data_IF_105324798663
#
_entry.id   IF_105324798663
#
_cell.length_a   1.000
_cell.length_b   1.000
_cell.length_c   1.000
_cell.angle_alpha   90.00
_cell.angle_beta   90.00
_cell.angle_gamma   90.00
#
_symmetry.space_group_name_H-M   'P 1'
#
loop_
_entity.id
_entity.type
_entity.pdbx_description
1 polymer ?
#
# COMPACT_ATOMS: atom_id res chain seq x y z
N UNK A 1 -25.06 -55.49 14.20
CA UNK A 1 -24.96 -54.47 13.42
C UNK A 1 -24.09 -53.54 13.94
N UNK A 2 -22.98 -53.21 13.28
CA UNK A 2 -21.99 -51.92 14.33
C UNK A 2 -22.00 -50.63 13.90
N UNK A 3 -22.34 -49.89 15.02
CA UNK A 3 -22.58 -48.15 15.11
C UNK A 3 -20.95 -47.98 14.05
N UNK A 4 -21.59 -46.88 13.04
CA UNK A 4 -20.59 -45.81 12.33
C UNK A 4 -20.84 -45.08 13.62
N UNK A 5 -20.03 -44.31 14.16
CA UNK A 5 -20.21 -42.91 14.53
C UNK A 5 -18.97 -42.10 12.98
N UNK A 6 -19.54 -41.76 12.14
CA UNK A 6 -19.11 -40.37 11.84
C UNK A 6 -18.63 -39.23 12.56
N UNK A 7 -17.19 -39.07 13.51
CA UNK A 7 -17.03 -37.54 13.62
C UNK A 7 -15.88 -37.55 12.42
N UNK A 8 -16.00 -36.82 11.95
CA UNK A 8 -14.37 -36.12 11.25
C UNK A 8 -14.72 -34.39 10.85
N UNK A 9 -14.62 -33.53 12.14
CA UNK A 9 -13.60 -32.38 11.50
C UNK A 9 -14.10 -31.01 10.57
N UNK A 10 -15.10 -30.76 11.50
CA UNK A 10 -15.09 -29.27 11.04
C UNK A 10 -14.07 -28.33 10.80
N UNK A 11 -13.27 -27.93 10.04
CA UNK A 11 -12.21 -27.49 10.47
C UNK A 11 -12.72 -25.42 10.02
N UNK A 12 -13.10 -25.37 10.75
CA UNK A 12 -13.33 -23.57 11.18
C UNK A 12 -11.88 -23.19 10.65
N UNK A 13 -11.23 -22.87 9.71
CA UNK A 13 -10.38 -21.84 9.04
C UNK A 13 -11.19 -20.80 9.24
N UNK A 14 -11.06 -19.87 10.12
CA UNK A 14 -11.26 -18.14 10.15
C UNK A 14 -10.06 -17.53 10.03
N UNK A 15 -10.47 -17.70 8.51
CA UNK A 15 -9.15 -16.65 7.83
C UNK A 15 -9.41 -15.16 8.30
N UNK A 16 -9.16 -14.48 9.09
CA UNK A 16 -9.51 -13.14 9.06
C UNK A 16 -8.52 -13.23 7.73
N UNK A 17 -8.80 -12.62 6.89
CA UNK A 17 -8.04 -12.16 5.88
C UNK A 17 -7.89 -10.86 6.62
N UNK A 18 -6.44 -10.31 6.86
CA UNK A 18 -6.10 -8.68 7.46
C UNK A 18 -5.48 -8.19 6.16
N UNK A 19 -6.30 -7.75 4.91
CA UNK A 19 -5.52 -7.29 3.59
C UNK A 19 -5.41 -5.90 3.90
N UNK A 20 -4.00 -5.80 3.67
CA UNK A 20 -3.83 -3.92 3.78
C UNK A 20 -3.09 -3.58 2.07
N UNK A 21 -2.91 -2.47 2.09
CA UNK A 21 -2.65 -1.89 1.02
C UNK A 21 -1.41 -1.16 1.36
N UNK A 22 -0.36 -1.49 0.91
CA UNK A 22 1.35 -0.55 1.13
C UNK A 22 1.42 0.25 -0.61
N UNK A 23 0.16 1.34 -0.43
CA UNK A 23 0.77 2.43 -1.55
C UNK A 23 1.26 3.32 -0.75
N UNK A 24 2.49 3.26 -1.04
CA UNK A 24 3.60 4.00 -0.70
C UNK A 24 3.72 5.29 -1.18
N UNK A 25 4.21 6.51 -0.40
CA UNK A 25 4.01 7.60 -0.51
C UNK A 25 5.52 8.16 -1.79
N UNK A 26 6.45 7.22 -1.42
CA UNK A 26 7.52 7.40 -2.30
C UNK A 26 7.46 7.76 -4.26
N UNK A 27 6.00 7.71 -4.72
CA UNK A 27 5.96 7.75 -5.85
C UNK A 27 4.52 8.56 -5.71
N UNK A 28 4.32 10.48 -6.04
CA UNK A 28 3.61 11.00 -6.65
C UNK A 28 2.71 10.42 -6.85
N UNK A 29 1.49 9.93 -6.74
CA UNK A 29 0.49 9.85 -6.85
C UNK A 29 -0.20 11.00 -8.26
N UNK A 30 0.82 11.23 -9.52
CA UNK A 30 1.09 11.99 -10.01
C UNK A 30 0.06 11.23 -11.76
N UNK A 31 -1.36 11.18 -11.36
CA UNK A 31 -2.19 10.79 -12.58
C UNK A 31 -2.35 12.44 -13.67
N UNK A 32 -2.13 13.26 -12.75
CA UNK A 32 -2.15 14.35 -14.00
C UNK A 32 -0.43 14.09 -15.36
N UNK A 33 0.17 14.27 -14.27
CA UNK A 33 1.52 14.07 -14.57
C UNK A 33 2.20 15.72 -14.63
N UNK A 34 1.44 16.46 -14.08
CA UNK A 34 2.19 17.50 -13.67
C UNK A 34 3.59 17.60 -13.03
N UNK A 35 4.16 16.71 -12.32
CA UNK A 35 4.84 16.72 -11.01
C UNK A 35 4.43 16.65 -9.54
N UNK A 36 3.27 16.69 -9.11
CA UNK A 36 2.56 16.98 -7.99
C UNK A 36 2.37 15.23 -7.66
N UNK A 37 2.01 15.27 -6.43
CA UNK A 37 1.06 14.31 -5.80
C UNK A 37 -0.44 15.12 -6.08
N UNK A 38 -1.43 13.87 -6.99
CA UNK A 38 -3.34 14.39 -6.81
C UNK A 38 -3.55 14.05 -5.77
N UNK A 39 -4.84 14.24 -5.65
CA UNK A 39 -5.65 14.46 -4.52
C UNK A 39 -6.61 12.91 -5.70
N UNK A 40 -6.77 11.52 -4.58
CA UNK A 40 -7.26 10.80 -5.47
C UNK A 40 -7.93 10.10 -4.20
N UNK A 41 -8.97 9.39 -4.41
CA UNK A 41 -9.59 8.11 -3.71
C UNK A 41 -10.33 7.20 -4.43
N UNK A 42 -10.55 5.93 -4.08
CA UNK A 42 -11.19 4.77 -4.69
C UNK A 42 -12.09 3.99 -3.73
N UNK A 43 -13.81 4.46 -4.47
CA UNK A 43 -14.63 4.23 -4.13
C UNK A 43 -15.27 2.71 -4.24
N UNK A 44 -15.37 1.70 -3.03
CA UNK A 44 -15.80 0.41 -2.88
C UNK A 44 -16.82 0.87 -4.03
N UNK A 45 -17.58 0.02 -5.44
CA UNK A 45 -18.49 -0.69 -5.46
C UNK A 45 -19.15 -1.81 -4.64
N UNK A 46 -20.42 -2.30 -5.23
CA UNK A 46 -21.59 -2.59 -4.75
C UNK A 46 -21.93 -3.99 -5.07
N UNK A 47 -22.18 -5.60 -4.19
CA UNK A 47 -22.06 -6.61 -4.76
C UNK A 47 -23.97 -6.94 -5.46
N UNK A 48 -24.56 -5.81 -5.15
CA UNK A 48 -26.62 -6.13 -4.70
C UNK A 48 -27.32 -6.98 -6.43
N UNK A 49 -27.69 -7.94 -5.87
CA UNK A 49 -28.16 -8.76 -7.14
C UNK A 49 -29.07 -7.69 -8.25
N UNK A 50 -29.67 -6.64 -7.38
CA UNK A 50 -30.68 -5.80 -8.56
C UNK A 50 -30.01 -4.43 -9.35
N UNK A 51 -28.75 -3.99 -8.97
CA UNK A 51 -27.62 -3.21 -9.72
C UNK A 51 -26.32 -3.14 -8.97
N UNK A 52 -25.14 -4.35 -9.40
CA UNK A 52 -24.04 -3.98 -8.97
C UNK A 52 -23.45 -2.57 -9.78
N UNK A 53 -22.95 -1.63 -8.60
CA UNK A 53 -22.07 -0.72 -9.03
C UNK A 53 -20.79 -1.02 -9.23
N UNK A 54 -20.25 -0.62 -10.06
CA UNK A 54 -18.46 -0.69 -10.58
C UNK A 54 -17.66 0.22 -8.71
N UNK A 55 -16.43 -0.25 -8.69
CA UNK A 55 -15.38 0.33 -7.97
C UNK A 55 -14.84 1.67 -8.84
N UNK A 56 -15.06 2.92 -8.51
CA UNK A 56 -14.12 3.90 -8.78
C UNK A 56 -12.81 4.80 -8.08
N UNK A 57 -12.47 5.00 -9.26
CA UNK A 57 -11.33 5.50 -8.75
C UNK A 57 -11.73 7.37 -8.94
N UNK A 58 -11.61 8.08 -8.65
CA UNK A 58 -11.55 9.80 -8.53
C UNK A 58 -10.60 10.28 -8.42
N UNK A 59 -10.38 11.45 -9.22
CA UNK A 59 -8.71 12.05 -9.33
C UNK A 59 -9.14 13.18 -9.19
N UNK A 60 -8.29 14.15 -8.43
CA UNK A 60 -8.13 15.71 -8.32
C UNK A 60 -6.90 16.45 -8.45
N UNK A 61 -6.60 17.33 -9.43
CA UNK A 61 -5.50 18.04 -9.39
C UNK A 61 -5.34 19.05 -7.66
N UNK A 62 -4.41 19.07 -6.71
CA UNK A 62 -4.33 19.75 -6.00
C UNK A 62 -4.55 21.41 -5.93
N UNK A 63 -5.09 21.99 -7.71
CA UNK A 63 -5.00 22.99 -7.80
C UNK A 63 -6.44 23.64 -8.47
N UNK A 64 -7.39 22.30 -7.77
CA UNK A 64 -8.63 22.19 -8.44
C UNK A 64 -9.09 22.03 -9.72
N UNK A 65 -8.49 21.53 -10.47
CA UNK A 65 -8.80 21.76 -12.18
C UNK A 65 -8.61 19.87 -12.71
N UNK A 66 -9.37 19.77 -13.70
CA UNK A 66 -10.05 18.26 -14.23
C UNK A 66 -10.30 17.37 -12.65
N UNK A 67 -11.61 17.09 -12.21
CA UNK A 67 -12.23 15.56 -11.84
C UNK A 67 -12.46 14.45 -12.70
N UNK A 68 -11.40 13.98 -13.31
CA UNK A 68 -11.65 12.83 -13.69
C UNK A 68 -11.85 11.12 -12.93
N UNK A 69 -12.53 10.64 -13.38
CA UNK A 69 -13.13 9.07 -12.95
C UNK A 69 -12.94 7.93 -13.96
N UNK A 70 -12.24 6.75 -13.00
CA UNK A 70 -12.27 5.46 -13.95
C UNK A 70 -13.17 4.79 -13.33
N UNK A 71 -14.04 3.90 -13.95
CA UNK A 71 -14.96 2.76 -13.22
C UNK A 71 -14.06 1.65 -13.79
N UNK A 72 -12.94 1.31 -12.77
CA UNK A 72 -12.11 -0.03 -12.65
C UNK A 72 -12.28 -0.78 -11.31
N UNK A 73 -12.41 -2.27 -11.47
CA UNK A 73 -12.74 -3.15 -10.00
C UNK A 73 -14.42 -2.99 -9.91
N UNK A 74 -14.22 -3.89 -8.80
CA UNK A 74 -15.79 -4.12 -8.32
C UNK A 74 -15.24 -4.08 -6.67
N UNK A 75 -16.76 -4.60 -5.97
CA UNK A 75 -16.66 -4.96 -4.34
C UNK A 75 -15.50 -5.37 -4.18
N UNK A 76 -14.77 -5.62 -3.32
CA UNK A 76 -13.58 -6.15 -2.50
C UNK A 76 -12.32 -6.70 -3.21
N UNK A 77 -12.25 -5.82 -4.32
CA UNK A 77 -10.97 -5.73 -5.03
C UNK A 77 -10.44 -4.66 -4.85
N UNK A 78 -8.74 -4.66 -4.38
CA UNK A 78 -7.87 -4.01 -3.65
C UNK A 78 -7.33 -2.66 -4.78
N UNK A 79 -7.66 -2.02 -4.64
CA UNK A 79 -6.55 -0.53 -5.41
C UNK A 79 -5.30 -0.38 -5.65
N UNK A 80 -4.47 -0.16 -6.38
CA UNK A 80 -3.18 -0.68 -6.80
C UNK A 80 -2.18 0.61 -7.73
N UNK A 81 -2.54 1.80 -7.42
CA UNK A 81 -2.26 2.72 -8.74
C UNK A 81 -0.67 2.81 -8.55
N UNK A 82 -0.03 2.92 -9.71
CA UNK A 82 1.06 2.80 -9.78
C UNK A 82 1.62 3.17 -11.32
N UNK A 83 2.45 3.68 -12.16
CA UNK A 83 2.86 3.97 -13.22
C UNK A 83 3.31 2.82 -13.82
N UNK A 84 2.50 1.94 -14.07
CA UNK A 84 2.75 0.32 -15.23
C UNK A 84 3.01 0.61 -16.56
N UNK A 85 3.31 1.86 -16.93
CA UNK A 85 3.97 2.10 -18.41
C UNK A 85 4.65 2.61 -18.81
N UNK A 86 5.03 3.31 -17.62
CA UNK A 86 6.74 3.76 -17.64
C UNK A 86 6.98 5.63 -18.28
N UNK A 87 5.19 5.85 -18.43
CA UNK A 87 5.04 6.62 -19.23
C UNK A 87 5.16 8.10 -18.06
N UNK A 88 5.54 7.98 -16.55
CA UNK A 88 6.02 9.11 -15.85
C UNK A 88 4.34 9.41 -15.13
N UNK A 89 3.44 8.97 -15.62
CA UNK A 89 1.99 8.93 -14.76
C UNK A 89 1.58 7.99 -14.06
N UNK A 90 1.07 8.29 -12.61
CA UNK A 90 -0.08 7.39 -12.00
C UNK A 90 -0.93 6.43 -13.12
N UNK A 91 -0.93 5.53 -13.06
CA UNK A 91 -1.95 4.08 -13.82
C UNK A 91 -2.65 3.82 -12.63
N UNK A 92 -4.25 3.14 -13.12
CA UNK A 92 -4.96 2.43 -12.24
C UNK A 92 -4.60 0.67 -12.10
N UNK A 93 -4.48 0.61 -11.37
CA UNK A 93 -4.24 -1.09 -11.01
C UNK A 93 -5.53 -1.78 -10.00
N UNK A 94 -5.71 -2.83 -10.02
CA UNK A 94 -6.65 -3.67 -9.22
C UNK A 94 -5.85 -4.90 -8.50
N UNK A 95 -5.89 -5.25 -7.23
CA UNK A 95 -5.66 -6.75 -6.97
C UNK A 95 -7.27 -7.52 -6.72
N UNK A 96 -7.57 -8.62 -7.70
CA UNK A 96 -8.63 -9.15 -7.32
C UNK A 96 -8.77 -10.46 -6.66
N UNK A 97 -9.33 -10.42 -5.27
CA UNK A 97 -9.05 -11.91 -4.48
C UNK A 97 -10.37 -13.16 -5.18
N UNK A 98 -9.90 -14.12 -5.18
CA UNK A 98 -9.94 -15.23 -5.12
C UNK A 98 -11.77 -14.96 -4.68
N UNK A 99 -12.71 -15.27 -6.05
CA UNK A 99 -14.40 -15.26 -5.24
C UNK A 99 -14.46 -16.69 -5.64
N UNK A 100 -15.46 -17.48 -4.63
CA UNK A 100 -15.85 -19.14 -5.32
C UNK A 100 -17.31 -18.81 -6.39
N UNK A 101 -18.05 -17.62 -5.75
CA UNK A 101 -19.24 -17.77 -6.22
C UNK A 101 -18.95 -16.86 -7.90
N UNK A 102 -18.31 -16.56 -7.92
CA UNK A 102 -17.95 -15.85 -9.57
C UNK A 102 -16.84 -16.87 -10.44
N UNK A 103 -16.45 -17.89 -9.63
CA UNK A 103 -15.04 -18.67 -10.34
C UNK A 103 -13.86 -18.08 -10.35
N UNK A 104 -13.82 -16.90 -9.88
CA UNK A 104 -12.04 -16.33 -10.28
C UNK A 104 -11.60 -16.54 -9.55
N UNK A 105 -9.99 -15.95 -9.95
CA UNK A 105 -9.14 -16.36 -9.06
C UNK A 105 -8.09 -15.09 -8.34
N UNK A 106 -7.16 -15.05 -7.81
CA UNK A 106 -6.45 -14.27 -7.63
C UNK A 106 -5.51 -13.78 -8.73
N UNK A 107 -6.08 -12.45 -9.02
CA UNK A 107 -5.31 -11.54 -10.19
C UNK A 107 -5.26 -9.79 -9.83
N UNK A 108 -3.99 -9.72 -10.82
CA UNK A 108 -3.62 -8.37 -10.52
C UNK A 108 -4.10 -7.55 -12.25
N UNK A 109 -4.59 -6.58 -11.92
CA UNK A 109 -5.74 -5.93 -13.20
C UNK A 109 -4.81 -4.57 -13.35
N UNK A 110 -4.08 -4.51 -14.26
CA UNK A 110 -3.04 -3.66 -14.18
C UNK A 110 -3.53 -2.66 -15.68
N UNK A 111 -3.98 -1.14 -15.50
CA UNK A 111 -3.88 -0.38 -16.70
C UNK A 111 -3.21 0.28 -17.17
N UNK A 112 -2.91 0.28 -18.60
CA UNK A 112 -1.94 0.68 -19.75
C UNK A 112 -2.46 1.90 -20.72
N UNK A 113 -2.95 3.41 -20.04
CA UNK A 113 -3.11 4.05 -20.78
C UNK A 113 -2.44 3.73 -22.40
N UNK A 114 -3.82 3.56 -23.57
CA UNK A 114 -3.71 3.90 -25.39
C UNK A 114 -3.60 2.68 -25.50
N UNK A 115 -3.15 1.41 -24.59
CA UNK A 115 -2.83 -0.46 -24.95
C UNK A 115 -3.86 -1.09 -24.46
N UNK A 116 -4.53 -0.80 -23.33
CA UNK A 116 -5.37 -1.65 -22.67
C UNK A 116 -5.05 -2.23 -21.19
N UNK A 117 -4.67 -2.96 -21.00
CA UNK A 117 -4.93 -3.81 -19.47
C UNK A 117 -4.24 -4.76 -19.59
N UNK A 118 -3.15 -5.14 -18.54
CA UNK A 118 -2.33 -6.18 -18.62
C UNK A 118 -3.27 -7.18 -17.21
N UNK A 119 -3.44 -8.14 -17.29
CA UNK A 119 -4.11 -9.56 -16.15
C UNK A 119 -2.75 -10.66 -16.24
N UNK A 120 -2.41 -10.53 -14.42
CA UNK A 120 -1.29 -11.32 -13.95
C UNK A 120 -2.24 -12.38 -13.20
N UNK A 121 -2.15 -13.68 -13.40
CA UNK A 121 -2.66 -15.10 -12.78
C UNK A 121 -2.10 -15.77 -12.42
N UNK A 122 -2.28 -17.13 -11.36
CA UNK A 122 -1.52 -17.33 -11.00
C UNK A 122 -0.56 -17.44 -10.00
N UNK A 123 -0.40 -16.28 -9.26
CA UNK A 123 0.49 -15.72 -8.29
C UNK A 123 -0.13 -16.92 -6.98
N UNK A 124 0.84 -17.17 -6.12
CA UNK A 124 0.08 -17.57 -4.62
C UNK A 124 -0.98 -16.61 -3.57
N UNK A 125 -1.05 -16.81 -2.59
CA UNK A 125 -1.98 -15.91 -1.67
C UNK A 125 -1.03 -15.56 -0.62
N UNK A 126 -0.95 -14.50 -1.44
CA UNK A 126 -0.08 -13.28 -0.64
C UNK A 126 -1.69 -12.25 0.23
N UNK A 127 -1.00 -11.92 1.77
CA UNK A 127 -1.99 -11.07 1.89
C UNK A 127 -2.16 -10.22 2.10
N UNK A 128 -0.54 -9.36 1.52
CA UNK A 128 -0.55 -7.60 1.42
C UNK A 128 -0.31 -7.59 0.02
N UNK A 129 -0.63 -6.26 -0.59
CA UNK A 129 -0.59 -6.26 -1.77
C UNK A 129 0.16 -4.44 -2.16
N UNK A 130 0.75 -4.24 -2.81
CA UNK A 130 1.61 -3.08 -3.12
C UNK A 130 2.61 -3.29 -4.41
N UNK A 131 2.57 -1.93 -4.98
CA UNK A 131 3.39 -1.40 -6.05
C UNK A 131 4.43 -0.75 -6.22
N UNK A 132 5.73 -0.44 -6.87
CA UNK A 132 6.99 0.21 -6.94
C UNK A 132 7.68 -0.76 -8.22
N UNK A 133 8.54 0.31 -8.16
CA UNK A 133 9.82 0.62 -9.38
C UNK A 133 10.55 -0.28 -8.50
N UNK A 134 10.87 -1.13 -8.21
CA UNK A 134 11.82 -2.62 -7.58
C UNK A 134 13.07 -2.17 -8.34
N UNK A 135 12.63 -2.53 -10.16
CA UNK A 135 13.74 -2.58 -11.52
C UNK A 135 14.38 -1.59 -11.66
N UNK A 136 14.10 -0.51 -11.80
CA UNK A 136 14.90 0.87 -12.00
C UNK A 136 14.71 1.00 -13.52
N UNK A 137 13.39 0.63 -13.77
CA UNK A 137 13.15 0.38 -15.49
C UNK A 137 11.87 2.14 -15.97
N UNK A 138 11.86 1.93 -14.82
CA UNK A 138 10.20 3.55 -14.81
C UNK A 138 9.24 2.86 -14.54
N UNK A 139 8.80 1.90 -14.58
CA UNK A 139 7.66 0.67 -14.54
C UNK A 139 7.62 0.65 -13.11
N UNK A 140 6.17 0.40 -12.50
CA UNK A 140 6.23 -0.46 -11.69
C UNK A 140 5.72 -1.89 -12.02
N UNK A 141 6.39 -2.88 -10.80
CA UNK A 141 6.14 -3.72 -10.43
C UNK A 141 4.97 -4.06 -9.09
N UNK A 142 4.34 -5.49 -9.71
CA UNK A 142 3.18 -5.58 -8.02
C UNK A 142 3.76 -6.38 -7.30
N UNK A 143 3.41 -6.16 -6.03
CA UNK A 143 4.27 -6.95 -5.08
C UNK A 143 3.26 -8.10 -4.27
N UNK A 144 3.38 -8.79 -3.82
CA UNK A 144 2.53 -9.39 -2.72
C UNK A 144 3.20 -9.94 -1.13
N UNK A 145 2.71 -10.00 -0.48
CA UNK A 145 3.72 -10.36 1.07
C UNK A 145 3.09 -11.62 1.67
N UNK A 146 3.73 -13.00 1.30
CA UNK A 146 3.32 -14.20 1.41
C UNK A 146 3.84 -15.04 2.79
N UNK A 147 3.09 -15.26 3.58
CA UNK A 147 3.80 -15.51 4.88
C UNK A 147 3.96 -17.24 4.49
N UNK A 148 5.31 -17.43 4.83
CA UNK A 148 5.47 -19.00 4.69
C UNK A 148 5.85 -19.67 5.85
N UNK A 149 5.04 -20.55 6.35
CA UNK A 149 4.98 -21.33 7.40
C UNK A 149 4.36 -20.46 8.48
N UNK A 150 3.33 -21.79 8.64
CA UNK A 150 2.12 -21.25 10.03
C UNK A 150 1.93 -21.97 11.20
N UNK A 151 3.81 -22.92 11.33
CA UNK A 151 3.81 -23.25 12.01
C UNK A 151 3.45 -23.13 13.48
N UNK A 152 2.77 -23.23 14.19
CA UNK A 152 2.33 -22.65 15.75
C UNK A 152 3.57 -23.09 16.58
N UNK A 153 4.61 -23.47 16.21
CA UNK A 153 5.56 -23.98 17.17
C UNK A 153 6.48 -22.60 17.26
N UNK A 154 6.77 -22.38 18.66
CA UNK A 154 7.17 -21.41 19.03
C UNK A 154 9.15 -21.55 18.46
N UNK A 155 9.72 -20.52 17.83
CA UNK A 155 11.14 -20.41 17.42
C UNK A 155 11.16 -20.86 16.06
N UNK A 156 10.35 -21.13 15.14
CA UNK A 156 10.69 -21.45 13.65
C UNK A 156 10.31 -20.20 12.76
N UNK A 157 11.49 -20.62 11.93
CA UNK A 157 11.55 -19.04 10.87
C UNK A 157 10.71 -19.19 9.98
N UNK A 158 9.40 -18.06 9.94
CA UNK A 158 8.78 -17.58 8.98
C UNK A 158 8.90 -16.39 8.00
N UNK A 159 8.54 -16.62 6.59
CA UNK A 159 9.16 -15.62 5.82
C UNK A 159 8.48 -14.65 5.31
N UNK A 160 8.73 -13.39 4.45
CA UNK A 160 7.76 -12.62 3.78
C UNK A 160 8.70 -12.94 2.46
N UNK A 161 7.64 -13.75 2.18
CA UNK A 161 8.19 -13.57 0.00
C UNK A 161 7.40 -12.49 -0.56
N UNK A 162 8.09 -11.94 -1.15
CA UNK A 162 7.81 -11.28 -2.00
C UNK A 162 7.95 -11.47 -3.72
N UNK A 163 7.00 -11.39 -4.23
CA UNK A 163 6.95 -11.25 -5.91
C UNK A 163 6.83 -10.47 -6.70
N UNK A 164 8.32 -10.05 -7.41
CA UNK A 164 8.08 -8.85 -8.09
C UNK A 164 7.97 -9.50 -9.16
N UNK A 165 6.73 -8.73 -10.08
CA UNK A 165 6.64 -8.97 -11.53
C UNK A 165 6.85 -7.84 -12.18
N UNK A 166 7.84 -8.01 -12.95
CA UNK A 166 8.28 -6.98 -14.14
C UNK A 166 7.43 -6.94 -15.52
N UNK A 167 7.04 -5.97 -15.73
CA UNK A 167 6.48 -5.19 -16.80
C UNK A 167 5.80 -6.56 -17.74
N UNK A 168 5.84 -6.20 -19.08
CA UNK A 168 4.91 -7.24 -20.09
C UNK A 168 6.37 -8.22 -20.46
N UNK A 169 7.25 -8.39 -20.17
CA UNK A 169 8.52 -8.84 -20.42
C UNK A 169 8.48 -10.10 -19.55
N UNK A 170 7.70 -10.56 -18.49
CA UNK A 170 7.44 -11.53 -17.73
C UNK A 170 8.42 -11.92 -16.77
N UNK A 171 9.43 -10.97 -16.17
CA UNK A 171 10.42 -11.49 -15.56
C UNK A 171 9.90 -11.24 -13.91
N UNK A 172 9.66 -12.76 -13.52
CA UNK A 172 8.97 -13.14 -12.23
C UNK A 172 9.84 -13.06 -11.33
N UNK A 173 10.88 -11.82 -10.70
CA UNK A 173 11.38 -12.44 -9.57
C UNK A 173 11.04 -12.34 -8.04
N UNK A 174 10.67 -14.06 -7.36
CA UNK A 174 10.06 -14.21 -6.48
C UNK A 174 11.67 -13.90 -5.47
N UNK A 175 11.73 -12.91 -4.45
CA UNK A 175 12.89 -13.06 -3.24
C UNK A 175 11.92 -13.39 -1.73
N UNK A 176 12.90 -14.10 -1.10
CA UNK A 176 11.99 -14.43 0.13
C UNK A 176 12.89 -13.87 0.78
N UNK A 177 12.21 -12.73 2.00
CA UNK A 177 13.42 -11.94 2.69
C UNK A 177 12.26 -12.29 4.12
N UNK A 178 12.30 -11.38 5.55
CA UNK A 178 11.73 -11.88 6.40
C UNK A 178 12.75 -12.43 8.12
N UNK A 179 11.55 -12.84 8.68
CA UNK A 179 12.40 -12.78 10.25
C UNK A 179 11.34 -13.65 10.80
N UNK A 180 10.83 -14.01 12.31
CA UNK A 180 10.10 -14.92 13.00
C UNK A 180 8.61 -14.75 12.85
N UNK A 181 8.30 -15.85 13.22
CA UNK A 181 6.49 -16.15 12.70
C UNK A 181 5.90 -15.22 13.59
N UNK A 182 4.32 -15.09 13.08
CA UNK A 182 3.03 -14.48 13.74
C UNK A 182 3.00 -12.79 13.78
N UNK A 183 3.88 -12.43 12.47
CA UNK A 183 3.75 -11.08 12.65
C UNK A 183 2.93 -10.71 11.51
N UNK A 184 2.02 -9.86 11.55
CA UNK A 184 1.31 -8.83 10.24
C UNK A 184 2.19 -7.85 9.79
N UNK A 185 3.31 -8.11 8.60
CA UNK A 185 4.18 -7.07 8.38
C UNK A 185 3.45 -6.20 7.44
N UNK A 186 3.74 -4.56 7.69
CA UNK A 186 3.14 -3.28 6.80
C UNK A 186 4.02 -3.15 5.56
N UNK A 187 4.26 -3.48 4.31
CA UNK A 187 4.67 -3.00 3.10
C UNK A 187 5.07 -1.75 3.34
N UNK A 188 6.22 -1.05 2.90
CA UNK A 188 6.73 0.58 3.51
C UNK A 188 8.38 0.42 2.10
N UNK A 189 7.58 -0.31 1.07
CA UNK A 189 8.62 -0.27 -0.02
C UNK A 189 9.33 1.31 -0.31
N UNK A 190 10.45 1.50 -0.97
CA UNK A 190 11.06 2.96 -1.13
C UNK A 190 12.34 3.13 -1.25
N UNK A 191 13.03 4.16 -2.13
CA UNK A 191 14.41 4.11 -2.05
C UNK A 191 14.93 4.32 -0.95
N UNK A 192 15.55 3.70 -0.66
CA UNK A 192 16.20 4.18 1.04
C UNK A 192 17.57 4.37 0.42
N UNK A 193 18.27 3.66 -0.57
CA UNK A 193 20.01 4.07 -0.63
C UNK A 193 19.98 5.11 -1.69
N UNK A 194 19.34 5.86 -2.46
CA UNK A 194 19.23 6.65 -3.03
C UNK A 194 19.80 6.06 -4.66
N UNK A 195 19.56 4.84 -5.11
CA UNK A 195 19.97 4.46 -6.12
C UNK A 195 19.04 4.59 -7.20
N UNK A 196 17.70 5.56 -7.17
CA UNK A 196 16.79 5.37 -7.76
C UNK A 196 15.12 4.11 -8.36
N UNK A 197 15.86 3.38 -7.20
CA UNK A 197 14.97 1.52 -7.14
C UNK A 197 14.29 1.60 -6.06
N UNK A 198 12.94 1.30 -5.83
CA UNK A 198 12.66 0.75 -4.58
C UNK A 198 13.09 -0.51 -3.78
N UNK A 199 13.81 -0.27 -2.92
CA UNK A 199 13.69 -1.62 -2.20
C UNK A 199 12.25 -1.92 -1.10
N UNK A 200 12.73 -3.46 -1.09
CA UNK A 200 11.96 -4.15 -0.46
C UNK A 200 12.04 -3.78 1.05
N UNK A 201 11.08 -3.21 1.51
CA UNK A 201 11.11 -3.09 3.16
C UNK A 201 9.74 -3.36 3.55
N UNK A 202 9.86 -3.33 4.90
CA UNK A 202 8.58 -3.73 6.00
C UNK A 202 8.88 -3.08 7.07
N UNK A 203 7.58 -2.89 7.63
CA UNK A 203 7.45 -2.46 9.17
C UNK A 203 6.95 -3.49 10.04
N UNK A 204 7.38 -4.05 11.32
CA UNK A 204 6.99 -4.84 11.97
C UNK A 204 7.46 -4.64 13.29
N UNK A 205 7.13 -5.10 14.61
CA UNK A 205 7.48 -4.66 15.85
C UNK A 205 7.92 -3.15 15.79
N UNK A 206 7.65 -2.60 15.30
CA UNK A 206 8.32 -1.08 15.51
C UNK A 206 9.35 -1.00 14.67
N UNK A 207 9.75 -2.02 13.44
CA UNK A 207 10.70 -1.73 13.43
C UNK A 207 10.75 -1.74 11.42
N UNK A 208 11.25 -0.49 11.14
CA UNK A 208 11.54 -0.79 9.59
C UNK A 208 13.00 -1.88 9.35
N UNK A 209 12.47 -2.44 8.40
CA UNK A 209 13.91 -4.01 7.96
C UNK A 209 13.38 -3.65 6.35
N UNK A 210 15.03 -2.93 5.98
CA UNK A 210 14.61 -2.97 4.02
C UNK A 210 15.85 -3.47 3.63
N UNK A 211 15.75 -3.87 2.82
CA UNK A 211 16.84 -5.10 2.08
C UNK A 211 16.99 -4.64 1.04
N UNK A 212 18.40 -4.29 0.45
CA UNK A 212 18.94 -3.70 -0.80
C UNK A 212 18.92 -4.39 -1.73
N UNK A 213 18.70 -3.74 -3.14
CA UNK A 213 18.80 -4.35 -4.19
C UNK A 213 20.92 -4.75 -4.38
N UNK A 214 21.74 -5.56 -5.11
CA UNK A 214 20.65 -6.93 -5.83
C UNK A 214 20.00 -7.96 -4.84
N UNK A 215 18.80 -8.21 -4.96
CA UNK A 215 18.16 -8.81 -3.37
C UNK A 215 18.51 -10.53 -3.83
N UNK A 216 19.59 -10.64 -3.19
CA UNK A 216 20.38 -12.34 -3.11
C UNK A 216 19.31 -13.33 -2.92
N UNK A 217 19.79 -14.28 -3.31
CA UNK A 217 18.38 -15.38 -3.51
C UNK A 217 18.66 -15.80 -1.74
N UNK A 218 17.62 -16.23 -1.19
CA UNK A 218 17.91 -16.90 0.44
C UNK A 218 17.74 -16.03 1.49
N UNK A 219 17.83 -16.64 2.69
CA UNK A 219 17.18 -15.14 3.99
C UNK A 219 18.62 -14.96 3.81
N UNK A 220 18.23 -13.22 4.05
CA UNK A 220 19.06 -12.74 4.65
C UNK A 220 18.34 -11.64 5.30
N UNK A 221 19.61 -10.98 6.30
CA UNK A 221 19.52 -9.86 7.20
C UNK A 221 19.00 -8.80 6.47
N UNK A 222 17.93 -7.73 7.39
CA UNK A 222 17.83 -6.54 6.42
C UNK A 222 18.97 -5.64 6.73
N UNK A 223 19.08 -5.17 5.88
CA UNK A 223 20.69 -4.12 5.68
C UNK A 223 20.71 -2.57 6.57
N UNK A 224 18.98 -2.76 6.34
CA UNK A 224 18.71 -1.20 7.92
C UNK A 224 17.59 -1.91 8.71
N UNK A 225 18.10 -1.56 9.44
CA UNK A 225 17.03 -2.08 10.75
C UNK A 225 16.94 -0.94 11.76
N UNK A 226 15.80 -0.47 11.55
CA UNK A 226 15.29 1.04 12.14
C UNK A 226 14.05 1.11 13.37
N UNK A 227 14.57 1.09 14.47
CA UNK A 227 13.35 1.11 15.47
C UNK A 227 12.60 2.64 14.94
N UNK A 228 11.30 2.67 15.41
CA UNK A 228 10.34 3.71 15.05
C UNK A 228 9.32 3.19 15.74
N UNK A 229 8.62 4.25 17.39
CA UNK A 229 7.45 4.12 17.98
C UNK A 229 6.40 4.91 16.96
N UNK A 230 5.88 3.92 15.91
CA UNK A 230 4.43 4.80 15.07
C UNK A 230 3.63 3.49 15.00
N UNK A 231 2.00 4.20 15.10
CA UNK A 231 1.13 3.17 15.08
C UNK A 231 0.50 2.50 13.77
N UNK A 232 1.26 3.34 12.04
CA UNK A 232 0.80 3.90 10.86
C UNK A 232 2.30 4.38 10.62
N UNK A 233 3.03 3.33 9.53
CA UNK A 233 4.17 3.69 9.06
C UNK A 233 3.86 4.40 7.47
N UNK A 234 4.70 5.60 7.22
CA UNK A 234 4.17 6.45 6.10
C UNK A 234 5.57 6.95 5.31
N UNK A 235 6.38 6.39 5.38
CA UNK A 235 8.11 6.42 4.78
C UNK A 235 7.26 7.61 3.69
N UNK A 236 8.67 8.41 3.31
CA UNK A 236 8.80 9.65 1.95
C UNK A 236 10.18 10.08 2.04
N UNK A 237 10.40 10.85 1.21
CA UNK A 237 11.72 11.72 1.57
C UNK A 237 11.17 13.24 1.72
N UNK A 238 11.05 13.64 3.06
CA UNK A 238 11.04 14.45 3.52
C UNK A 238 11.77 15.73 4.34
N UNK A 239 13.32 15.16 3.78
CA UNK A 239 14.28 16.36 4.14
C UNK A 239 14.41 16.84 2.04
N UNK A 240 14.50 15.93 1.26
CA UNK A 240 14.58 16.44 0.15
C UNK A 240 15.89 15.60 -0.33
N UNK A 241 16.49 15.24 -0.20
CA UNK A 241 17.78 14.34 -0.97
C UNK A 241 17.60 13.15 -1.64
N UNK A 242 16.37 13.14 -2.19
CA UNK A 242 16.05 11.43 -2.83
C UNK A 242 15.83 10.39 -2.38
N UNK A 243 16.09 10.69 -1.30
CA UNK A 243 15.96 9.11 -0.11
C UNK A 243 14.80 8.77 0.75
N UNK A 244 14.16 7.70 0.70
CA UNK A 244 12.95 7.25 1.84
C UNK A 244 13.62 7.71 3.28
N UNK A 245 12.46 8.67 3.57
CA UNK A 245 13.16 8.53 5.48
C UNK A 245 12.22 7.66 5.67
N UNK A 246 12.86 7.14 7.29
CA UNK A 246 12.07 6.24 7.86
C UNK A 246 11.00 7.09 8.53
N UNK A 247 9.44 7.15 8.05
CA UNK A 247 8.50 8.08 8.83
C UNK A 247 7.69 7.80 9.20
N UNK A 248 6.56 7.81 9.95
CA UNK A 248 5.14 7.58 10.50
C UNK A 248 4.44 8.42 11.44
N UNK A 249 3.19 8.01 11.62
CA UNK A 249 2.41 8.84 12.19
C UNK A 249 1.77 8.11 14.00
N UNK A 250 2.04 8.84 14.87
CA UNK A 250 1.95 7.68 16.54
C UNK A 250 0.41 8.62 16.59
N UNK A 251 -0.65 7.73 17.39
CA UNK A 251 -1.90 8.33 17.87
C UNK A 251 -2.00 8.46 19.01
N UNK A 252 -1.76 9.64 19.77
CA UNK A 252 -1.73 10.00 21.43
C UNK A 252 -2.53 11.55 21.39
N UNK A 253 -3.31 10.92 22.42
CA UNK A 253 -4.14 11.92 22.85
C UNK A 253 -5.35 12.80 22.20
N UNK A 254 -5.65 11.81 21.14
CA UNK A 254 -6.50 12.75 20.00
C UNK A 254 -5.75 13.07 18.79
N UNK A 255 -4.35 12.86 19.07
CA UNK A 255 -3.77 13.35 17.96
C UNK A 255 -3.02 12.93 17.15
N UNK A 256 -2.84 13.13 15.75
CA UNK A 256 -1.92 13.06 15.26
C UNK A 256 -0.35 13.69 15.43
N UNK A 257 0.98 12.49 15.72
CA UNK A 257 2.07 13.05 16.25
C UNK A 257 2.60 12.59 14.69
N UNK A 258 3.19 13.33 13.67
CA UNK A 258 4.36 12.53 12.90
C UNK A 258 6.35 12.63 13.24
N UNK A 259 6.22 11.34 12.70
CA UNK A 259 7.76 11.18 13.19
C UNK A 259 8.31 10.93 12.19
N UNK A 260 9.44 11.49 11.69
CA UNK A 260 10.48 11.04 10.65
C UNK A 260 11.85 10.88 10.98
N UNK A 261 12.84 10.37 10.71
CA UNK A 261 14.09 10.27 10.63
C UNK A 261 14.84 10.07 9.42
N UNK A 262 15.49 12.13 9.41
CA UNK A 262 16.36 12.28 8.02
C UNK A 262 17.07 11.49 7.21
N UNK A 263 17.19 11.05 6.51
CA UNK A 263 17.88 10.31 5.76
C UNK A 263 19.50 10.56 5.90
N UNK A 264 19.54 12.36 5.64
CA UNK A 264 20.85 13.04 5.06
C UNK A 264 21.79 12.95 6.66
N UNK A 265 21.02 13.58 7.76
CA UNK A 265 21.83 13.58 9.29
C UNK A 265 21.37 12.36 10.18
N UNK A 266 20.38 11.66 9.92
CA UNK A 266 19.64 10.88 11.23
C UNK A 266 19.10 11.33 12.41
N UNK A 267 18.88 12.86 12.05
CA UNK A 267 17.92 13.47 13.09
C UNK A 267 16.96 12.77 13.15
N UNK A 268 15.77 12.65 14.14
CA UNK A 268 14.60 12.90 14.25
C UNK A 268 13.65 13.42 14.56
N UNK A 269 13.08 13.95 14.01
CA UNK A 269 11.87 15.17 14.21
C UNK A 269 10.51 14.79 14.31
N UNK A 270 9.48 15.91 15.02
CA UNK A 270 8.37 14.98 15.68
C UNK A 270 7.05 16.20 14.95
N UNK A 271 6.18 16.63 14.97
CA UNK A 271 5.04 17.55 14.51
C UNK A 271 3.83 17.00 15.00
N UNK A 272 3.36 17.99 15.34
CA UNK A 272 1.52 17.50 15.87
C UNK A 272 0.92 17.98 14.31
N UNK A 273 0.44 17.34 13.63
CA UNK A 273 -0.48 17.42 12.56
C UNK A 273 -1.49 16.55 12.61
N UNK A 274 -3.06 16.81 12.44
CA UNK A 274 -3.95 16.23 12.25
C UNK A 274 -4.64 15.54 13.37
N UNK A 275 -5.68 14.73 13.70
CA UNK A 275 -6.91 14.22 14.39
C UNK A 275 -6.08 12.54 14.19
N UNK A 276 -6.23 12.03 15.67
CA UNK A 276 -6.11 10.06 15.63
C UNK A 276 -6.89 9.99 14.65
N UNK A 277 -8.13 10.25 14.18
CA UNK A 277 -9.17 9.70 13.84
C UNK A 277 -8.82 9.89 12.23
N UNK A 278 -7.89 10.80 11.94
CA UNK A 278 -7.50 11.15 10.42
C UNK A 278 -6.77 9.54 9.81
N UNK A 279 -6.58 9.91 8.52
CA UNK A 279 -6.14 8.77 7.58
C UNK A 279 -4.54 9.70 7.32
N UNK A 280 -3.86 9.10 7.51
CA UNK A 280 -2.47 9.83 6.93
C UNK A 280 -2.08 9.55 5.39
N UNK A 281 -2.20 10.66 4.45
CA UNK A 281 -1.92 10.73 3.04
C UNK A 281 -0.45 11.59 2.38
N UNK A 282 0.78 11.59 3.32
CA UNK A 282 1.74 11.88 2.18
C UNK A 282 2.21 11.97 0.94
N UNK A 283 2.59 13.40 1.11
CA UNK A 283 3.11 12.95 -0.54
C UNK A 283 3.40 14.52 -0.88
N UNK A 284 3.77 14.50 -2.28
CA UNK A 284 4.42 15.99 -2.42
C UNK A 284 3.52 16.63 -3.22
N UNK A 285 2.49 17.38 -2.89
CA UNK A 285 1.55 18.24 -3.33
C UNK A 285 1.71 19.69 -3.82
N UNK A 286 3.01 20.17 -3.56
CA UNK A 286 2.86 21.82 -3.49
C UNK A 286 4.32 21.46 -4.97
N UNK A 287 4.67 20.49 -4.97
CA UNK A 287 5.61 20.33 -6.48
C UNK A 287 7.23 20.56 -6.14
N UNK A 288 7.45 20.62 -4.73
CA UNK A 288 9.03 21.49 -4.26
C UNK A 288 10.06 20.08 -3.73
N UNK A 289 9.28 18.33 -4.29
CA UNK A 289 10.24 17.42 -4.21
C UNK A 289 10.35 16.92 -2.87
N UNK A 290 9.53 17.38 -1.83
CA UNK A 290 9.56 17.08 -0.76
C UNK A 290 8.47 16.16 -0.06
N UNK A 291 8.05 15.32 0.84
CA UNK A 291 6.43 15.10 1.08
C UNK A 291 6.16 15.62 1.95
N UNK A 292 5.24 16.74 1.78
CA UNK A 292 4.21 16.74 2.55
C UNK A 292 3.92 16.07 3.81
N UNK A 293 3.42 16.90 4.70
CA UNK A 293 2.48 16.03 5.82
C UNK A 293 0.77 16.10 5.39
N UNK A 294 0.16 15.18 5.53
CA UNK A 294 -1.10 15.60 4.89
C UNK A 294 -1.77 14.21 5.14
N UNK A 295 -3.15 14.84 5.87
CA UNK A 295 -4.44 13.92 5.63
C UNK A 295 -5.16 13.92 5.63
N UNK A 296 -6.15 12.72 5.15
CA UNK A 296 -7.64 13.01 4.74
C UNK A 296 -8.53 12.68 6.42
N UNK A 297 -9.77 13.43 6.50
CA UNK A 297 -10.53 13.58 7.33
C UNK A 297 -11.90 12.91 6.98
N UNK A 298 -12.32 11.73 7.41
CA UNK A 298 -13.47 10.77 7.06
C UNK A 298 -14.63 11.31 7.08
N UNK A 299 -14.33 11.70 8.83
CA UNK A 299 -15.95 12.06 8.92
C UNK A 299 -16.34 13.59 8.08
N UNK A 300 -15.85 14.32 7.20
CA UNK A 300 -16.17 15.64 6.75
C UNK A 300 -15.81 15.09 5.33
N UNK A 301 -14.93 14.47 4.49
CA UNK A 301 -14.17 14.37 3.40
C UNK A 301 -12.89 15.71 3.20
N UNK A 302 -12.37 16.17 4.47
CA UNK A 302 -11.46 17.17 4.40
C UNK A 302 -10.26 16.58 4.13
N UNK A 303 -9.20 17.24 3.42
CA UNK A 303 -7.80 17.25 3.20
C UNK A 303 -7.30 18.14 3.62
N UNK A 304 -6.32 17.92 4.84
CA UNK A 304 -5.45 19.15 5.18
C UNK A 304 -3.82 19.07 4.71
N UNK A 305 -3.52 19.53 4.01
CA UNK A 305 -2.11 19.50 3.24
C UNK A 305 -0.96 20.56 4.70
N UNK A 306 0.13 20.00 4.64
CA UNK A 306 0.94 20.79 5.04
C UNK A 306 2.57 21.09 4.37
N UNK A 307 2.24 21.77 3.26
CA UNK A 307 3.18 22.21 2.55
C UNK A 307 4.79 22.40 3.03
N UNK A 308 5.60 21.58 2.77
CA UNK A 308 7.12 21.68 3.68
C UNK A 308 7.60 22.67 2.70
N UNK A 309 7.56 23.16 1.30
CA UNK A 309 8.61 24.28 0.88
C UNK A 309 7.88 25.68 1.54
N UNK A 310 6.61 25.89 2.02
CA UNK A 310 6.02 27.04 2.02
C UNK A 310 5.62 27.67 3.66
N UNK A 311 5.04 26.19 4.56
CA UNK A 311 4.14 25.79 5.45
C UNK A 311 2.54 26.35 5.27
N UNK A 312 2.53 26.33 4.45
CA UNK A 312 0.97 27.12 4.24
C UNK A 312 0.18 25.40 4.40
N UNK A 313 -1.17 25.72 5.02
CA UNK A 313 -1.44 24.47 5.49
C UNK A 313 -2.77 24.92 4.41
N UNK A 314 -2.99 24.02 2.97
CA UNK A 314 -4.14 23.82 2.65
C UNK A 314 -4.85 23.05 3.04
N UNK A 315 -6.79 23.02 2.30
CA UNK A 315 -7.48 22.14 2.55
C UNK A 315 -8.39 22.29 1.64
N UNK A 316 -8.89 20.55 1.34
CA UNK A 316 -9.50 20.72 0.25
C UNK A 316 -11.04 20.00 0.93
N UNK A 317 -11.74 20.10 0.08
CA UNK A 317 -13.25 19.38 0.73
C UNK A 317 -13.75 17.97 -0.18
N UNK A 318 -13.23 16.58 -0.01
CA UNK A 318 -13.83 16.03 -1.00
C UNK A 318 -13.49 14.72 -1.09
N UNK A 319 -14.97 14.13 -1.45
CA UNK A 319 -14.96 12.28 -0.47
C UNK A 319 -16.26 12.20 0.23
N UNK A 320 -16.36 10.88 0.11
CA UNK A 320 -17.31 10.48 1.13
C UNK A 320 -16.48 10.05 2.24
N UNK A 321 -17.21 9.83 3.48
CA UNK A 321 -16.73 8.82 4.67
C UNK A 321 -16.08 7.57 4.79
N UNK A 322 -16.65 6.81 3.36
CA UNK A 322 -16.61 5.64 2.65
C UNK A 322 -15.54 5.09 1.98
N UNK A 323 -15.22 6.38 1.19
CA UNK A 323 -13.70 6.68 0.07
C UNK A 323 -12.39 6.26 0.80
N UNK A 324 -11.40 5.48 0.55
CA UNK A 324 -10.25 5.44 0.34
C UNK A 324 -9.27 6.71 0.03
N UNK A 325 -8.96 7.07 0.70
CA UNK A 325 -7.64 7.73 0.17
C UNK A 325 -6.69 7.18 -0.18
N UNK A 326 -6.18 7.42 -1.65
CA UNK A 326 -5.07 5.79 -2.20
C UNK A 326 -3.47 6.54 -1.84
N UNK A 327 -3.20 7.79 -0.89
CA UNK A 327 -2.13 8.16 -0.46
C UNK A 327 -2.07 7.05 0.96
N UNK A 328 -2.71 6.71 1.36
CA UNK A 328 -2.99 6.36 2.54
C UNK A 328 -1.63 5.14 2.92
N UNK A 329 -1.44 5.20 3.94
CA UNK A 329 -0.21 4.08 4.59
C UNK A 329 -1.05 2.88 4.34
N UNK A 330 -0.90 1.72 4.39
CA UNK A 330 -1.51 0.15 4.57
C UNK A 330 -2.27 0.18 5.57
N UNK A 331 -3.93 0.48 5.02
CA UNK A 331 -5.18 0.39 5.98
C UNK A 331 -5.14 -0.79 6.39
N UNK A 332 -5.36 -1.73 7.56
CA UNK A 332 -6.06 -3.51 7.33
C UNK A 332 -7.11 -3.58 7.32
N UNK A 333 -7.76 -3.07 5.81
CA UNK A 333 -8.72 -3.74 5.64
C UNK A 333 -9.21 -5.40 5.59
N UNK A 334 -10.07 -5.63 6.83
CA UNK A 334 -10.53 -7.03 6.54
C UNK A 334 -12.09 -7.13 5.35
N UNK A 335 -11.88 -8.13 4.77
CA UNK A 335 -13.09 -8.09 3.98
C UNK A 335 -13.36 -9.38 5.17
N UNK A 336 -14.38 -8.78 6.12
CA UNK A 336 -15.25 -9.37 6.84
C UNK A 336 -16.27 -9.66 5.87
N UNK A 337 -16.50 -11.56 5.63
CA UNK A 337 -17.26 -11.81 4.63
C UNK A 337 -18.52 -11.92 5.98
N UNK A 338 -19.33 -11.33 5.85
CA UNK A 338 -20.78 -11.46 6.74
C UNK A 338 -20.78 -13.16 6.95
N UNK A 339 -21.16 -13.65 8.14
CA UNK A 339 -20.87 -14.96 8.30
C UNK A 339 -22.38 -15.14 8.38
N UNK A 340 -22.40 -15.99 7.09
CA UNK A 340 -23.10 -16.74 6.46
C UNK A 340 -24.50 -16.14 5.56
N UNK A 341 -24.81 -16.63 4.49
CA UNK A 341 -25.97 -17.07 4.11
C UNK A 341 -25.89 -18.81 3.58
#
# INVERSE_FOLDING_TARGET
MKAFRILSIISICLFAAVSGFATDNSFNLDFSGDGRTDIALYREGSRGLDAPQPSVFYFLSPNGGAIWSSQWGRSLDVPAPADYDGDGKTDVGIFRWWDYDLGDTNEWWLSRPGIGHIVLNGLELGYYKFSRNYVGDAKAEVGQLYQVDISQNPGETCFVSVYLIADASGLVIRKTVGDTCNLNPTPVPGDYDGDGHSEIAVYVNHHFKVWLAPYSAGYTAPAYLHYMDVDMPAPGDYDGDGRTDFAGVKKLGGRMLWRYRMSTTGQELEFDFGLSTDIPTPGDYDGDHKTDLAVYRPSDGTWWINNSGSGVIQTFQYGLPTDLPLAAPVIPFSPVRPAGE
#
